data_IF_274670014999
#
_entry.id   IF_274670014999
#
_cell.length_a   1.000
_cell.length_b   1.000
_cell.length_c   1.000
_cell.angle_alpha   90.00
_cell.angle_beta   90.00
_cell.angle_gamma   90.00
#
_symmetry.space_group_name_H-M   'P 1'
#
loop_
_entity.id
_entity.type
_entity.pdbx_description
1 polymer ?
#
# COMPACT_ATOMS: atom_id res chain seq x y z
N UNK A 1 28.80 -60.13 17.75
CA UNK A 1 29.12 -58.93 17.69
C UNK A 1 30.10 -57.87 18.62
N UNK A 2 31.60 -57.42 18.09
CA UNK A 2 32.00 -56.62 19.02
C UNK A 2 31.49 -55.42 19.87
N UNK A 3 31.98 -55.60 21.00
CA UNK A 3 31.65 -54.30 21.24
C UNK A 3 31.88 -52.34 21.23
N UNK A 4 33.28 -52.77 20.59
CA UNK A 4 32.99 -51.46 18.62
C UNK A 4 31.61 -51.29 17.81
N UNK A 5 31.14 -52.58 17.45
CA UNK A 5 30.04 -51.94 16.31
C UNK A 5 28.52 -51.86 17.72
N UNK A 6 28.66 -52.35 18.64
CA UNK A 6 27.36 -52.03 19.48
C UNK A 6 27.54 -50.11 20.16
N UNK A 7 28.79 -49.84 20.68
CA UNK A 7 28.87 -48.77 20.48
C UNK A 7 28.95 -47.60 19.39
N UNK A 8 28.99 -47.68 18.40
CA UNK A 8 29.20 -46.67 16.84
C UNK A 8 27.52 -46.98 16.37
N UNK A 9 27.04 -48.03 17.13
CA UNK A 9 25.40 -48.40 16.72
C UNK A 9 24.58 -47.26 17.38
N UNK A 10 25.08 -47.00 18.83
CA UNK A 10 24.27 -46.20 19.94
C UNK A 10 24.87 -44.83 19.58
N UNK A 11 25.86 -44.40 19.19
CA UNK A 11 26.31 -43.18 18.91
C UNK A 11 25.68 -42.68 17.92
N UNK A 12 25.30 -43.31 16.44
CA UNK A 12 24.64 -43.42 15.26
C UNK A 12 22.90 -42.95 15.87
N UNK A 13 22.89 -43.95 16.50
CA UNK A 13 21.29 -43.62 17.05
C UNK A 13 21.06 -42.21 17.86
N UNK A 14 22.09 -42.01 18.90
CA UNK A 14 21.97 -40.65 19.33
C UNK A 14 22.40 -39.77 18.48
N UNK A 15 23.10 -39.30 17.67
CA UNK A 15 23.28 -38.57 16.48
C UNK A 15 21.90 -38.15 16.04
N UNK A 16 21.66 -38.85 14.92
CA UNK A 16 20.15 -39.10 14.69
C UNK A 16 18.83 -38.88 15.74
N UNK A 17 18.79 -38.97 16.82
CA UNK A 17 17.93 -39.18 17.81
C UNK A 17 18.38 -36.66 17.86
N UNK A 18 19.50 -36.91 18.47
CA UNK A 18 19.78 -35.22 18.52
C UNK A 18 19.28 -35.03 16.92
N UNK A 19 19.63 -35.02 15.80
CA UNK A 19 19.04 -34.47 14.67
C UNK A 19 18.21 -34.71 13.99
N UNK A 20 17.01 -35.67 15.02
CA UNK A 20 15.55 -35.72 14.81
C UNK A 20 15.01 -34.64 15.88
N UNK A 21 15.19 -34.20 17.47
CA UNK A 21 14.75 -33.56 17.89
C UNK A 21 15.54 -31.71 17.82
N UNK A 22 16.57 -31.85 17.21
CA UNK A 22 16.88 -30.72 16.66
C UNK A 22 16.05 -30.40 15.58
N UNK A 23 15.36 -31.24 14.69
CA UNK A 23 14.68 -30.90 13.59
C UNK A 23 12.70 -30.56 14.07
N UNK A 24 13.11 -31.30 15.03
CA UNK A 24 11.79 -31.12 15.86
C UNK A 24 11.29 -29.38 16.28
N UNK A 25 12.33 -29.03 17.10
CA UNK A 25 12.23 -27.84 17.60
C UNK A 25 12.34 -26.88 16.95
N UNK A 26 13.19 -27.26 15.53
CA UNK A 26 13.07 -26.21 14.59
C UNK A 26 11.48 -25.57 13.62
N UNK A 27 10.35 -27.32 13.68
CA UNK A 27 8.97 -26.54 13.25
C UNK A 27 7.84 -26.13 14.14
N UNK A 28 8.70 -25.50 14.92
CA UNK A 28 7.48 -24.20 15.33
C UNK A 28 7.52 -23.19 14.23
N UNK A 29 7.07 -23.20 13.45
CA UNK A 29 6.64 -22.11 12.48
C UNK A 29 7.03 -21.04 12.97
N UNK A 30 8.56 -20.42 12.44
CA UNK A 30 8.97 -19.24 12.78
C UNK A 30 7.92 -17.78 12.18
N UNK A 31 7.34 -17.22 13.14
CA UNK A 31 6.31 -16.21 12.67
C UNK A 31 7.29 -15.24 12.09
N UNK A 32 6.81 -14.87 10.64
CA UNK A 32 7.44 -14.05 9.95
C UNK A 32 6.83 -12.82 10.67
N UNK A 33 7.68 -11.14 10.52
CA UNK A 33 7.01 -10.24 10.65
C UNK A 33 5.60 -9.87 9.66
N UNK A 34 5.34 -10.18 9.08
CA UNK A 34 4.46 -9.98 8.18
C UNK A 34 3.36 -10.54 8.65
N UNK A 35 3.35 -12.07 9.23
CA UNK A 35 2.20 -12.76 9.46
C UNK A 35 2.44 -12.29 11.06
N UNK A 36 3.48 -11.63 11.95
CA UNK A 36 2.46 -10.79 12.96
C UNK A 36 2.14 -9.95 12.77
N UNK A 37 2.21 -8.96 11.96
CA UNK A 37 1.49 -8.02 11.73
C UNK A 37 -0.02 -7.99 10.45
N UNK A 38 0.27 -9.12 10.50
CA UNK A 38 -1.46 -9.51 9.72
C UNK A 38 -1.60 -10.29 10.80
N UNK A 39 -1.89 -10.87 11.96
CA UNK A 39 -2.33 -11.34 12.64
C UNK A 39 -3.05 -10.50 13.93
N UNK A 40 -1.72 -9.35 14.29
CA UNK A 40 -2.75 -8.22 15.24
C UNK A 40 -3.59 -7.28 14.21
N UNK A 41 -3.36 -7.10 12.75
CA UNK A 41 -4.22 -6.31 12.62
C UNK A 41 -5.82 -6.82 12.18
N UNK A 42 -6.28 -8.02 12.24
CA UNK A 42 -7.31 -8.88 12.07
C UNK A 42 -7.68 -9.14 13.31
N UNK A 43 -7.26 -9.16 14.50
CA UNK A 43 -7.56 -9.56 15.76
C UNK A 43 -7.75 -8.69 16.87
N UNK A 44 -6.57 -7.44 16.55
CA UNK A 44 -6.84 -6.67 17.54
C UNK A 44 -6.27 -5.38 17.30
N UNK A 45 -6.20 -4.80 16.45
CA UNK A 45 -5.82 -3.62 15.70
C UNK A 45 -7.54 -3.32 14.86
N UNK A 46 -7.48 -3.95 14.41
CA UNK A 46 -8.86 -3.40 13.45
C UNK A 46 -9.73 -4.85 13.31
N UNK A 47 -10.51 -5.72 14.31
CA UNK A 47 -11.06 -6.83 13.82
C UNK A 47 -12.66 -6.75 13.48
N UNK A 48 -12.89 -7.54 12.40
CA UNK A 48 -14.25 -6.78 12.06
C UNK A 48 -15.05 -6.10 12.27
N UNK A 49 -15.40 -6.35 13.32
CA UNK A 49 -16.35 -5.75 14.07
C UNK A 49 -15.98 -3.91 14.35
N UNK A 50 -14.58 -3.88 14.17
CA UNK A 50 -14.15 -2.08 14.42
C UNK A 50 -13.80 -1.73 13.45
N UNK A 51 -13.70 -2.36 12.32
CA UNK A 51 -13.78 -1.63 10.73
C UNK A 51 -13.98 -0.56 10.37
N UNK A 52 -13.93 0.94 10.17
CA UNK A 52 -14.71 1.87 9.38
C UNK A 52 -14.68 1.91 7.88
N UNK A 53 -15.60 2.87 7.55
CA UNK A 53 -15.74 3.10 6.62
C UNK A 53 -14.97 4.19 5.89
N UNK A 54 -13.58 3.94 6.05
CA UNK A 54 -12.90 5.28 5.32
C UNK A 54 -11.83 4.26 4.88
N UNK A 55 -10.57 5.66 4.51
CA UNK A 55 -9.57 5.54 3.25
C UNK A 55 -8.33 4.76 4.48
N UNK A 56 -8.62 4.46 5.44
CA UNK A 56 -7.25 4.00 6.30
C UNK A 56 -7.35 2.21 6.40
N UNK A 57 -8.55 2.09 7.04
CA UNK A 57 -8.66 0.82 6.88
C UNK A 57 -9.48 0.27 5.81
N UNK A 58 -9.49 1.01 4.37
CA UNK A 58 -9.35 0.29 3.31
C UNK A 58 -7.88 -0.22 2.62
N UNK A 59 -6.93 0.71 2.88
CA UNK A 59 -5.69 0.10 2.34
C UNK A 59 -5.46 -1.28 3.29
N UNK A 60 -5.25 -1.54 4.19
CA UNK A 60 -5.02 -2.57 4.83
C UNK A 60 -6.24 -3.41 4.78
N UNK A 61 -7.43 -3.38 4.54
CA UNK A 61 -8.72 -4.52 3.62
C UNK A 61 -7.96 -4.55 1.79
N UNK A 62 -7.44 -3.63 1.42
CA UNK A 62 -6.74 -4.25 0.07
C UNK A 62 -5.74 -4.79 0.10
N UNK A 63 -4.77 -4.76 1.40
CA UNK A 63 -3.57 -6.00 1.71
C UNK A 63 -4.04 -7.22 2.05
N UNK A 64 -4.84 -7.70 2.88
CA UNK A 64 -5.73 -8.65 2.97
C UNK A 64 -6.10 -9.20 1.80
N UNK A 65 -7.12 -8.40 0.79
CA UNK A 65 -7.24 -9.25 -0.31
C UNK A 65 -6.19 -9.43 -1.19
N UNK A 66 -5.26 -9.03 -1.41
CA UNK A 66 -4.24 -9.28 -2.30
C UNK A 66 -3.71 -10.67 -1.56
N UNK A 67 -3.47 -10.61 0.05
CA UNK A 67 -2.79 -12.22 0.52
C UNK A 67 -3.78 -13.31 0.16
N UNK A 68 -5.13 -13.13 0.54
CA UNK A 68 -5.91 -14.10 -0.26
C UNK A 68 -5.67 -14.72 -1.32
N UNK A 69 -5.72 -13.49 -2.57
CA UNK A 69 -5.00 -14.20 -3.54
C UNK A 69 -4.02 -15.17 -4.21
N UNK A 70 -2.69 -15.01 -2.61
CA UNK A 70 -1.67 -15.33 -2.80
C UNK A 70 -0.97 -16.41 -2.17
N UNK A 71 -2.20 -16.15 -0.56
CA UNK A 71 -1.70 -17.40 0.36
C UNK A 71 -3.04 -18.14 0.40
N UNK A 72 -3.12 -19.60 -0.10
CA UNK A 72 -4.58 -20.29 0.21
C UNK A 72 -4.53 -20.49 1.72
N UNK A 73 -3.84 -20.36 2.53
CA UNK A 73 -4.14 -21.05 4.01
C UNK A 73 -4.63 -19.83 4.68
N UNK A 74 -4.59 -18.20 4.41
CA UNK A 74 -5.48 -17.46 4.86
C UNK A 74 -6.83 -16.69 3.89
N UNK A 75 -6.85 -18.12 2.87
CA UNK A 75 -8.10 -17.13 2.85
C UNK A 75 -9.52 -17.40 3.41
N UNK A 76 -9.75 -18.26 3.95
CA UNK A 76 -11.16 -18.23 4.81
C UNK A 76 -10.90 -17.21 5.90
N UNK A 77 -9.95 -17.32 6.54
CA UNK A 77 -10.02 -16.35 7.73
C UNK A 77 -10.61 -14.48 6.96
N UNK A 78 -9.25 -14.32 5.76
CA UNK A 78 -9.74 -13.37 4.99
C UNK A 78 -11.29 -12.97 4.73
N UNK A 79 -11.75 -13.89 4.05
CA UNK A 79 -13.04 -14.27 3.37
C UNK A 79 -13.96 -14.03 4.48
N UNK A 80 -13.93 -14.35 5.68
CA UNK A 80 -14.70 -14.33 7.10
C UNK A 80 -14.79 -13.05 7.35
N UNK A 81 -13.84 -12.56 7.59
CA UNK A 81 -12.92 -10.90 7.79
C UNK A 81 -14.01 -9.93 6.90
N UNK A 82 -13.92 -10.10 5.66
CA UNK A 82 -14.45 -9.18 4.57
C UNK A 82 -15.59 -9.11 4.69
N UNK A 83 -16.62 -10.60 4.50
CA UNK A 83 -17.98 -10.31 4.66
C UNK A 83 -18.58 -10.07 5.94
N UNK A 84 -18.27 -10.11 7.20
CA UNK A 84 -18.36 -9.56 7.93
C UNK A 84 -17.92 -8.03 8.80
N UNK A 85 -16.93 -7.87 7.95
CA UNK A 85 -17.06 -6.00 8.28
C UNK A 85 -18.05 -5.35 6.70
N UNK A 86 -17.51 -5.90 5.95
CA UNK A 86 -18.37 -5.50 5.14
C UNK A 86 -19.86 -5.24 4.72
N UNK A 87 -20.53 -6.84 5.35
CA UNK A 87 -22.15 -6.60 5.40
C UNK A 87 -22.37 -5.61 6.57
N UNK A 88 -21.64 -5.10 7.84
CA UNK A 88 -21.94 -4.07 8.69
C UNK A 88 -21.70 -3.07 8.26
N UNK A 89 -20.83 -2.52 7.76
CA UNK A 89 -21.14 -1.28 7.10
C UNK A 89 -21.52 -0.70 5.97
N UNK A 90 -22.15 -1.76 4.96
CA UNK A 90 -23.07 -1.43 3.58
C UNK A 90 -24.32 -0.47 3.66
N UNK A 91 -24.72 -0.98 4.72
CA UNK A 91 -25.66 0.46 5.14
C UNK A 91 -25.08 2.36 5.20
N UNK A 92 -24.18 2.06 5.84
CA UNK A 92 -23.46 3.25 5.67
C UNK A 92 -22.50 3.46 4.59
N UNK A 93 -22.52 2.94 3.69
CA UNK A 93 -21.64 2.71 2.83
C UNK A 93 -22.08 4.15 1.56
N UNK A 94 -20.63 5.25 1.46
CA UNK A 94 -20.78 6.27 0.33
C UNK A 94 -19.40 6.08 -0.40
N UNK A 95 -19.81 7.06 -1.53
CA UNK A 95 -18.64 7.49 -2.20
C UNK A 95 -18.70 8.77 -2.49
N UNK A 96 -18.84 9.95 -1.86
CA UNK A 96 -19.47 11.45 -2.27
C UNK A 96 -17.95 11.83 -2.37
N UNK A 97 -16.86 11.37 -1.82
CA UNK A 97 -15.32 11.90 -2.20
C UNK A 97 -14.64 10.05 -2.13
N UNK A 98 -13.33 10.65 -3.12
CA UNK A 98 -12.90 9.62 -3.03
C UNK A 98 -11.79 8.76 -1.72
N UNK A 99 -11.93 8.83 -0.40
CA UNK A 99 -11.66 8.00 1.08
C UNK A 99 -12.94 7.71 1.08
N UNK A 100 -13.96 7.91 0.90
CA UNK A 100 -15.42 7.20 0.57
C UNK A 100 -15.25 5.86 -0.08
N UNK A 101 -14.66 5.84 -1.22
CA UNK A 101 -14.96 5.56 -2.20
C UNK A 101 -13.55 4.18 -2.35
N UNK A 102 -12.63 4.74 -1.51
CA UNK A 102 -11.50 3.52 -1.10
C UNK A 102 -12.29 1.90 -0.45
N UNK A 103 -13.23 2.17 0.47
CA UNK A 103 -13.62 1.06 0.92
C UNK A 103 -14.58 0.12 0.27
N UNK A 104 -14.93 0.83 -1.10
CA UNK A 104 -15.39 -0.26 -1.77
C UNK A 104 -14.29 -1.56 -2.21
N UNK A 105 -13.40 -1.57 -1.97
CA UNK A 105 -12.58 -2.74 -2.51
C UNK A 105 -13.32 -3.70 -1.50
N UNK A 106 -13.57 -4.20 -0.63
CA UNK A 106 -14.19 -4.82 -0.01
C UNK A 106 -15.24 -5.61 -0.51
N UNK A 107 -16.17 -4.82 -1.13
CA UNK A 107 -17.50 -4.62 -1.47
C UNK A 107 -17.43 -5.48 -2.88
N UNK A 108 -16.44 -5.44 -3.42
CA UNK A 108 -16.09 -5.30 -4.89
C UNK A 108 -15.42 -7.10 -4.39
N UNK A 109 -14.38 -6.89 -3.67
CA UNK A 109 -13.86 -8.18 -3.47
C UNK A 109 -14.88 -9.36 -3.07
N UNK A 110 -15.82 -9.53 -2.07
CA UNK A 110 -16.95 -10.26 -1.49
C UNK A 110 -18.10 -10.88 -3.05
N UNK A 111 -17.82 -9.84 -4.28
CA UNK A 111 -18.55 -9.97 -5.88
C UNK A 111 -17.84 -11.16 -6.12
N UNK A 112 -16.15 -10.74 -6.06
CA UNK A 112 -15.22 -11.53 -6.62
C UNK A 112 -14.91 -12.83 -6.38
N UNK A 113 -15.48 -12.92 -5.30
CA UNK A 113 -15.07 -14.62 -4.77
C UNK A 113 -16.77 -15.31 -4.07
N UNK A 114 -17.37 -14.67 -4.80
CA UNK A 114 -18.81 -15.07 -4.77
C UNK A 114 -19.64 -15.31 -3.44
N UNK A 115 -18.95 -14.23 -2.63
CA UNK A 115 -19.87 -13.90 -1.43
C UNK A 115 -20.88 -12.75 -1.03
N UNK A 116 -20.49 -12.10 -2.09
CA UNK A 116 -21.80 -10.89 -2.36
C UNK A 116 -23.08 -11.44 -2.02
N UNK A 117 -23.73 -10.69 -1.20
CA UNK A 117 -24.91 -10.25 -1.17
C UNK A 117 -25.99 -8.88 -1.55
N UNK A 118 -27.06 -9.25 -1.48
CA UNK A 118 -28.15 -8.02 -1.97
C UNK A 118 -27.58 -6.77 -1.46
N UNK A 119 -27.41 -6.69 -0.12
CA UNK A 119 -27.21 -5.38 0.77
C UNK A 119 -25.82 -5.23 0.66
N UNK A 120 -24.77 -6.31 0.11
CA UNK A 120 -23.39 -5.41 -0.38
C UNK A 120 -23.05 -5.02 -1.98
N UNK A 121 -23.94 -5.78 -2.48
CA UNK A 121 -24.05 -5.47 -4.06
C UNK A 121 -24.70 -4.28 -4.24
N UNK A 122 -26.06 -3.49 -3.87
CA UNK A 122 -26.28 -2.52 -3.75
C UNK A 122 -25.31 -1.10 -3.18
N UNK A 123 -24.81 -1.91 -1.70
CA UNK A 123 -24.03 -0.59 -1.25
C UNK A 123 -22.58 -0.43 -2.45
N UNK A 124 -22.08 -1.56 -3.08
CA UNK A 124 -21.01 -0.81 -4.53
C UNK A 124 -21.58 -0.31 -5.60
N UNK A 125 -22.79 -0.83 -5.90
CA UNK A 125 -23.28 0.29 -6.82
C UNK A 125 -23.72 1.73 -6.50
N UNK A 126 -23.83 2.03 -5.59
CA UNK A 126 -24.27 2.77 -4.73
C UNK A 126 -22.99 4.11 -4.67
N UNK A 127 -21.93 3.20 -3.77
CA UNK A 127 -21.04 3.94 -4.12
C UNK A 127 -20.12 4.32 -5.42
N UNK A 128 -20.27 3.55 -6.55
CA UNK A 128 -19.93 3.63 -7.55
C UNK A 128 -20.87 5.09 -8.57
N UNK A 129 -22.08 4.73 -8.04
CA UNK A 129 -22.72 6.02 -8.48
C UNK A 129 -22.47 7.25 -8.42
N UNK A 130 -22.32 7.16 -6.55
CA UNK A 130 -21.87 8.72 -6.05
C UNK A 130 -20.55 9.11 -6.94
N UNK A 131 -19.32 7.95 -6.51
CA UNK A 131 -18.24 8.45 -7.45
C UNK A 131 -18.53 8.86 -9.27
N UNK A 132 -18.97 8.86 -9.48
CA UNK A 132 -19.48 9.15 -10.65
C UNK A 132 -20.14 10.97 -10.96
N UNK A 133 -20.62 11.01 -9.94
CA UNK A 133 -21.08 12.42 -9.27
C UNK A 133 -20.28 13.38 -8.53
N UNK A 134 -18.41 12.45 -8.08
CA UNK A 134 -17.78 13.45 -7.07
C UNK A 134 -17.07 14.77 -8.55
N UNK A 135 -17.14 16.34 -7.85
CA UNK A 135 -16.29 17.15 -8.76
C UNK A 135 -15.01 17.10 -9.70
N UNK A 136 -15.28 17.40 -10.51
CA UNK A 136 -13.91 16.65 -11.72
C UNK A 136 -13.59 17.98 -12.26
N UNK A 137 -12.03 18.38 -12.30
CA UNK A 137 -10.82 19.37 -13.06
C UNK A 137 -11.57 19.29 -14.45
N UNK A 138 -11.55 20.71 -15.29
CA UNK A 138 -11.87 20.50 -16.91
C UNK A 138 -11.47 19.75 -17.16
N UNK A 139 -10.36 18.93 -17.23
CA UNK A 139 -9.84 17.47 -18.10
C UNK A 139 -10.49 15.88 -17.47
N UNK A 140 -11.43 16.67 -16.50
CA UNK A 140 -12.10 15.33 -15.99
C UNK A 140 -11.02 14.40 -14.70
N UNK A 141 -10.06 15.02 -13.82
CA UNK A 141 -9.55 14.20 -12.71
C UNK A 141 -10.48 14.53 -11.83
N UNK A 142 -10.84 13.73 -11.29
CA UNK A 142 -11.46 13.71 -9.86
C UNK A 142 -11.13 14.64 -8.47
N UNK A 143 -11.85 15.01 -8.16
CA UNK A 143 -11.33 16.10 -6.73
C UNK A 143 -11.57 15.27 -5.80
N UNK A 144 -10.78 15.98 -4.72
CA UNK A 144 -10.59 15.63 -3.44
C UNK A 144 -11.82 15.73 -2.66
N UNK A 145 -12.03 16.55 -3.01
CA UNK A 145 -12.96 18.02 -2.18
C UNK A 145 -14.37 17.89 -2.58
N UNK A 146 -15.49 18.23 -2.24
CA UNK A 146 -16.55 18.24 -2.78
C UNK A 146 -17.28 19.67 -2.75
N UNK A 147 -16.31 20.51 -2.13
CA UNK A 147 -16.63 22.16 -2.46
C UNK A 147 -16.30 22.98 -3.49
N UNK A 148 -15.13 22.33 -3.47
CA UNK A 148 -13.90 22.92 -4.12
C UNK A 148 -13.39 22.58 -5.27
N UNK A 149 -12.82 22.04 -6.64
CA UNK A 149 -12.23 21.56 -7.53
C UNK A 149 -10.70 21.29 -6.94
N UNK A 150 -10.13 20.52 -6.10
CA UNK A 150 -9.02 20.40 -5.82
C UNK A 150 -8.62 19.16 -6.10
N UNK A 151 -7.49 18.46 -6.68
CA UNK A 151 -6.69 17.53 -6.92
C UNK A 151 -5.48 17.01 -5.94
N UNK A 152 -5.64 16.02 -5.13
CA UNK A 152 -4.60 15.32 -4.42
C UNK A 152 -3.81 14.18 -4.84
N UNK A 153 -3.01 13.71 -4.81
CA UNK A 153 -1.95 12.94 -5.18
C UNK A 153 -2.58 11.64 -4.44
N UNK A 154 -3.30 11.91 -3.48
CA UNK A 154 -3.69 10.94 -2.46
C UNK A 154 -5.21 9.77 -3.32
N UNK A 155 -5.92 11.25 -4.22
CA UNK A 155 -6.93 11.06 -4.88
C UNK A 155 -6.90 9.68 -5.66
N UNK A 156 -5.72 9.28 -6.10
CA UNK A 156 -5.96 8.83 -7.58
C UNK A 156 -5.54 7.16 -6.99
N UNK A 157 -5.10 6.39 -5.73
CA UNK A 157 -4.72 5.68 -5.59
C UNK A 157 -6.16 4.91 -4.65
N UNK A 158 -6.73 6.26 -3.99
CA UNK A 158 -8.53 6.17 -3.18
C UNK A 158 -9.58 5.48 -4.31
N UNK A 159 -8.92 6.23 -5.34
CA UNK A 159 -10.37 5.78 -6.10
C UNK A 159 -9.90 4.72 -7.29
N UNK A 160 -8.25 4.19 -7.61
CA UNK A 160 -8.12 3.14 -8.09
C UNK A 160 -7.66 1.94 -7.66
N UNK A 161 -8.20 1.64 -6.14
CA UNK A 161 -8.51 0.20 -5.36
C UNK A 161 -9.92 -0.25 -5.67
N UNK A 162 -10.96 0.58 -5.79
CA UNK A 162 -12.07 0.33 -5.60
C UNK A 162 -12.26 0.28 -6.98
N UNK A 163 -11.63 0.65 -8.48
CA UNK A 163 -11.90 0.78 -9.75
C UNK A 163 -11.28 -0.87 -9.77
N UNK A 164 -9.92 -0.96 -9.94
CA UNK A 164 -9.46 -2.57 -10.20
C UNK A 164 -10.07 -3.23 -9.32
N UNK A 165 -10.86 -3.30 -7.99
CA UNK A 165 -11.69 -4.52 -7.23
C UNK A 165 -12.70 -4.48 -8.06
N UNK A 166 -13.57 -3.81 -8.76
CA UNK A 166 -14.82 -3.63 -9.27
C UNK A 166 -14.18 -4.33 -11.01
N UNK A 167 -13.37 -4.10 -11.52
CA UNK A 167 -12.56 -4.78 -12.67
C UNK A 167 -12.57 -6.24 -12.19
N UNK A 168 -11.52 -6.79 -10.99
CA UNK A 168 -11.77 -8.02 -10.82
C UNK A 168 -12.57 -8.57 -10.68
N UNK A 169 -14.07 -7.63 -10.15
CA UNK A 169 -15.69 -8.75 -9.83
C UNK A 169 -16.40 -9.04 -11.04
N UNK A 170 -16.09 -7.98 -12.15
CA UNK A 170 -17.19 -7.38 -12.89
C UNK A 170 -16.24 -8.44 -14.43
N UNK A 171 -15.27 -8.09 -14.51
CA UNK A 171 -14.25 -8.38 -15.85
C UNK A 171 -14.38 -7.13 -16.79
N UNK A 172 -15.46 -5.89 -16.63
CA UNK A 172 -15.12 -4.97 -17.43
C UNK A 172 -14.45 -3.84 -17.54
N UNK A 173 -13.72 -3.86 -18.61
CA UNK A 173 -12.52 -2.96 -18.71
C UNK A 173 -12.32 -1.43 -18.52
N UNK A 174 -13.62 -1.40 -18.70
CA UNK A 174 -14.29 0.07 -18.62
C UNK A 174 -13.79 1.09 -17.08
N UNK A 175 -13.37 0.23 -16.32
CA UNK A 175 -13.01 0.79 -14.99
C UNK A 175 -11.38 0.78 -14.67
N UNK A 176 -10.80 -0.32 -15.63
CA UNK A 176 -9.63 -0.01 -15.81
C UNK A 176 -9.39 1.33 -16.57
N UNK A 177 -10.26 1.35 -17.49
CA UNK A 177 -9.73 2.88 -18.46
C UNK A 177 -10.13 3.49 -17.81
N UNK A 178 -11.06 3.55 -17.09
CA UNK A 178 -11.30 5.25 -16.10
C UNK A 178 -10.33 5.62 -14.98
N UNK A 179 -9.62 4.15 -14.21
CA UNK A 179 -8.66 4.50 -13.23
C UNK A 179 -7.24 5.11 -14.09
N UNK A 180 -6.82 4.68 -15.19
CA UNK A 180 -6.09 5.18 -16.10
C UNK A 180 -6.02 6.76 -16.59
N UNK A 181 -7.62 6.53 -17.33
CA UNK A 181 -7.43 8.29 -17.15
C UNK A 181 -7.32 9.40 -15.96
N UNK A 182 -8.28 8.79 -14.54
CA UNK A 182 -7.70 9.19 -13.63
C UNK A 182 -6.52 9.57 -13.27
N UNK A 183 -5.13 8.72 -13.72
CA UNK A 183 -3.50 8.83 -13.76
C UNK A 183 -3.31 10.13 -14.78
N UNK A 184 -3.71 9.76 -15.66
CA UNK A 184 -3.21 10.61 -17.04
C UNK A 184 -3.60 11.98 -17.01
N UNK A 185 -4.99 12.39 -15.99
CA UNK A 185 -5.60 13.73 -15.63
C UNK A 185 -5.16 14.09 -14.49
N UNK A 186 -4.64 13.93 -13.32
CA UNK A 186 -4.13 14.10 -12.07
C UNK A 186 -3.01 14.50 -12.91
N UNK A 187 -2.13 13.81 -13.57
CA UNK A 187 -0.22 13.87 -13.95
C UNK A 187 -0.11 15.23 -14.51
N UNK A 188 -1.49 15.71 -15.25
CA UNK A 188 -1.73 16.63 -16.08
C UNK A 188 -1.44 18.38 -15.05
N UNK A 189 -2.02 18.09 -14.15
CA UNK A 189 -1.50 19.38 -13.02
C UNK A 189 -0.49 19.03 -12.14
N UNK A 190 -0.08 17.53 -11.43
CA UNK A 190 0.25 17.24 -10.07
C UNK A 190 2.16 16.93 -10.76
N UNK A 191 2.14 15.96 -12.37
CA UNK A 191 3.27 15.42 -12.67
C UNK A 191 4.51 16.94 -12.56
N UNK A 192 6.15 16.47 -12.35
CA UNK A 192 7.03 17.27 -12.03
C UNK A 192 7.63 16.58 -13.48
N UNK A 193 8.10 16.98 -14.76
CA UNK A 193 9.07 16.05 -15.44
C UNK A 193 10.76 16.62 -15.44
N UNK A 194 10.80 17.20 -14.17
CA UNK A 194 12.38 17.18 -13.74
C UNK A 194 12.73 16.10 -12.97
N UNK A 195 11.68 15.62 -12.06
CA UNK A 195 12.24 14.88 -11.18
C UNK A 195 11.42 13.32 -10.63
N UNK A 196 10.07 13.56 -11.82
CA UNK A 196 9.50 12.26 -12.11
C UNK A 196 8.19 12.16 -10.56
N UNK A 197 8.30 12.95 -10.04
CA UNK A 197 7.52 13.07 -8.18
C UNK A 197 6.58 13.59 -8.96
N UNK A 198 5.08 13.99 -8.16
CA UNK A 198 4.06 14.31 -8.29
C UNK A 198 3.91 15.75 -7.09
N UNK A 199 3.51 16.85 -6.99
CA UNK A 199 3.37 17.60 -6.24
C UNK A 199 2.00 16.98 -5.38
N UNK A 200 1.49 17.19 -4.11
CA UNK A 200 1.11 17.02 -3.29
C UNK A 200 -0.97 17.40 -3.71
N UNK A 201 -1.20 18.97 -4.02
CA UNK A 201 -1.90 18.93 -4.52
C UNK A 201 -2.13 20.26 -5.57
N UNK A 202 -3.14 19.91 -6.22
CA UNK A 202 -3.56 21.31 -7.24
C UNK A 202 -5.09 21.89 -6.73
N UNK A 203 -5.05 23.19 -6.84
CA UNK A 203 -7.01 23.92 -6.75
C UNK A 203 -6.56 24.40 -8.67
N UNK A 204 -8.42 24.25 -8.56
CA UNK A 204 -8.95 25.32 -9.44
C UNK A 204 -8.93 26.67 -9.38
N UNK A 205 -9.30 26.84 -7.88
CA UNK A 205 -9.13 28.51 -7.56
C UNK A 205 -7.65 28.61 -6.81
N UNK A 206 -7.57 29.92 -6.84
CA UNK A 206 -6.79 30.36 -5.70
C UNK A 206 -6.59 30.56 -4.20
N UNK A 207 -8.08 30.27 -3.82
CA UNK A 207 -8.49 29.77 -2.46
C UNK A 207 -8.67 28.21 -2.22
N UNK A 208 -8.09 27.51 -1.31
CA UNK A 208 -8.69 26.46 -0.96
C UNK A 208 -9.77 26.96 0.10
N UNK A 209 -10.44 24.96 -0.02
CA UNK A 209 -10.99 25.01 0.82
C UNK A 209 -11.09 25.53 2.68
N UNK A 210 -12.10 26.14 2.89
CA UNK A 210 -11.23 26.98 4.68
C UNK A 210 -11.92 25.21 5.28
N UNK A 211 -11.03 24.38 5.74
CA UNK A 211 -11.13 23.19 6.61
C UNK A 211 -9.71 22.80 7.37
N UNK A 212 -9.96 21.84 8.31
CA UNK A 212 -8.75 21.12 8.89
C UNK A 212 -7.66 20.49 8.15
N UNK A 213 -8.21 20.32 7.09
CA UNK A 213 -7.15 19.17 6.30
C UNK A 213 -6.61 20.10 5.17
N UNK A 214 -6.76 21.40 5.01
CA UNK A 214 -6.10 22.01 4.19
C UNK A 214 -5.16 23.39 4.63
N UNK A 215 -4.12 23.58 4.66
CA UNK A 215 -3.00 24.67 5.04
C UNK A 215 -3.47 26.42 3.80
N UNK A 216 -4.27 27.23 4.58
CA UNK A 216 -4.64 28.37 3.98
C UNK A 216 -3.54 28.97 3.17
N UNK A 217 -3.91 29.01 1.66
CA UNK A 217 -2.64 29.80 0.82
C UNK A 217 -1.89 28.87 -0.19
N UNK A 218 -1.40 27.77 0.37
CA UNK A 218 -0.94 26.67 -0.42
C UNK A 218 -0.69 26.82 -2.11
N UNK A 219 -2.36 27.12 -2.51
CA UNK A 219 -2.19 27.45 -3.83
C UNK A 219 -2.58 28.56 -4.32
N UNK A 220 -1.94 29.41 -4.11
CA UNK A 220 -1.95 30.81 -4.46
C UNK A 220 -0.86 31.48 -5.31
N UNK A 221 -0.22 30.37 -5.62
CA UNK A 221 0.91 30.91 -6.66
C UNK A 221 0.26 30.71 -7.99
N UNK A 222 1.07 31.09 -9.13
CA UNK A 222 0.37 31.59 -10.21
C UNK A 222 0.21 29.92 -11.01
N UNK A 223 0.44 28.64 -10.56
CA UNK A 223 0.21 27.92 -11.02
C UNK A 223 -0.63 26.99 -10.24
N UNK A 224 -1.03 27.50 -9.12
CA UNK A 224 -2.74 27.07 -8.09
C UNK A 224 -2.00 25.63 -7.57
N UNK A 225 -0.38 25.50 -7.04
CA UNK A 225 -0.35 24.28 -6.60
C UNK A 225 1.03 24.59 -5.90
N UNK A 226 0.61 23.54 -4.45
CA UNK A 226 2.00 23.85 -3.34
C UNK A 226 3.36 23.47 -4.09
N UNK A 227 4.18 23.42 -3.40
CA UNK A 227 5.47 23.52 -4.00
C UNK A 227 6.26 22.15 -3.16
N UNK A 228 6.34 21.34 -2.80
CA UNK A 228 6.27 20.41 -2.26
C UNK A 228 5.72 18.54 -2.69
N UNK A 229 6.49 17.79 -2.95
CA UNK A 229 6.82 16.20 -2.71
C UNK A 229 6.90 15.57 -2.03
N UNK A 230 5.59 15.14 -1.11
CA UNK A 230 5.57 14.24 0.04
C UNK A 230 6.06 13.35 -0.23
N UNK A 231 6.55 12.65 0.39
CA UNK A 231 7.04 10.97 0.27
C UNK A 231 5.81 10.25 0.36
N UNK A 232 4.65 9.99 1.45
CA UNK A 232 3.31 9.56 1.65
C UNK A 232 2.48 9.51 0.40
N UNK A 233 2.17 10.37 -0.14
CA UNK A 233 1.38 11.19 -1.67
C UNK A 233 2.19 10.34 -2.49
N UNK A 234 3.95 10.71 -2.94
CA UNK A 234 4.24 10.15 -3.99
C UNK A 234 4.16 8.56 -3.90
N UNK A 235 4.02 7.98 -2.68
CA UNK A 235 3.48 7.01 -2.24
C UNK A 235 3.01 5.73 -2.93
N UNK A 236 1.27 6.78 -2.83
CA UNK A 236 0.40 6.72 -3.39
C UNK A 236 0.42 6.72 -5.16
N UNK A 237 0.95 7.44 -5.81
CA UNK A 237 1.16 7.54 -6.98
C UNK A 237 2.12 6.16 -7.47
N UNK A 238 2.76 5.96 -6.55
CA UNK A 238 3.80 4.81 -6.93
C UNK A 238 3.21 3.59 -7.29
N UNK A 239 2.17 3.59 -6.13
CA UNK A 239 1.45 2.27 -5.96
C UNK A 239 0.18 2.14 -7.04
N UNK A 240 -0.56 3.23 -7.24
CA UNK A 240 -1.02 3.72 -8.27
C UNK A 240 -1.00 3.30 -9.82
N UNK A 241 0.82 3.92 -10.27
CA UNK A 241 1.35 3.42 -11.34
C UNK A 241 1.76 1.97 -11.50
N UNK A 242 2.00 1.25 -11.05
CA UNK A 242 2.28 0.10 -11.01
C UNK A 242 0.81 -1.05 -10.88
N UNK A 243 -0.45 -0.50 -10.13
CA UNK A 243 -1.52 -0.90 -10.10
C UNK A 243 -2.22 -0.87 -11.36
N UNK A 244 -1.98 0.06 -11.85
CA UNK A 244 -2.83 0.22 -13.06
C UNK A 244 -2.03 -0.08 -14.69
N UNK A 245 -0.73 -0.01 -14.42
CA UNK A 245 0.34 -1.07 -15.51
C UNK A 245 -0.11 -2.61 -15.48
N UNK A 246 -0.34 -3.16 -14.14
CA UNK A 246 -0.59 -4.58 -14.10
C UNK A 246 -1.88 -4.65 -14.64
N UNK A 247 -2.54 -4.01 -15.21
CA UNK A 247 -4.25 -4.50 -15.61
C UNK A 247 -4.34 -3.56 -16.82
N UNK A 248 -3.82 -2.89 -16.92
CA UNK A 248 -4.00 -1.86 -18.34
C UNK A 248 -3.66 -2.44 -19.95
N UNK A 249 -4.26 -2.89 -20.55
CA UNK A 249 -3.52 -3.46 -21.64
C UNK A 249 -2.43 -2.65 -22.84
N UNK A 250 -1.85 -3.24 -23.00
CA UNK A 250 -0.23 -2.59 -23.45
C UNK A 250 -0.86 -2.16 -25.09
N UNK A 251 -1.72 -2.56 -25.25
CA UNK A 251 -2.29 -1.88 -26.53
C UNK A 251 -3.19 -0.29 -26.04
N UNK A 252 -3.43 -0.15 -24.85
CA UNK A 252 -3.86 1.15 -24.71
C UNK A 252 -3.19 2.40 -24.81
N UNK A 253 -3.47 3.17 -25.43
CA UNK A 253 -2.72 4.77 -26.03
C UNK A 253 -2.58 5.27 -24.53
N UNK A 254 -2.74 5.12 -23.66
CA UNK A 254 -2.12 5.83 -22.69
C UNK A 254 -1.21 4.83 -21.67
N UNK A 255 -1.35 3.96 -21.97
CA UNK A 255 -0.01 2.69 -21.34
C UNK A 255 1.50 3.82 -21.43
N UNK A 256 1.83 3.58 -22.95
CA UNK A 256 3.75 4.22 -22.84
C UNK A 256 3.82 5.60 -22.28
N UNK A 257 3.03 6.36 -22.03
CA UNK A 257 2.93 8.04 -21.20
C UNK A 257 2.61 6.94 -19.11
N UNK A 258 2.44 6.63 -18.98
CA UNK A 258 2.08 5.67 -17.56
C UNK A 258 2.96 5.23 -17.16
N UNK A 259 3.53 4.16 -18.03
CA UNK A 259 5.21 3.55 -17.89
C UNK A 259 6.18 4.49 -17.83
N UNK A 260 6.12 5.47 -18.74
CA UNK A 260 7.22 6.31 -18.77
C UNK A 260 7.28 7.23 -17.10
N UNK A 261 6.48 7.87 -16.92
CA UNK A 261 6.34 8.22 -15.43
C UNK A 261 6.35 7.58 -14.31
N UNK A 262 6.25 6.38 -14.53
CA UNK A 262 6.47 5.11 -13.36
C UNK A 262 8.13 4.92 -13.51
N UNK A 263 8.69 4.84 -14.58
CA UNK A 263 9.84 4.19 -14.98
C UNK A 263 10.96 5.61 -14.41
N UNK A 264 10.41 6.68 -14.85
CA UNK A 264 11.11 8.58 -13.99
C UNK A 264 11.09 7.95 -12.46
N UNK A 265 9.92 7.87 -11.70
CA UNK A 265 9.79 8.33 -10.63
C UNK A 265 10.11 7.07 -9.65
N UNK A 266 10.51 5.75 -10.53
CA UNK A 266 11.20 4.72 -10.07
C UNK A 266 13.00 4.69 -10.18
N UNK A 267 13.51 5.71 -10.74
CA UNK A 267 14.93 6.04 -11.33
C UNK A 267 15.48 6.99 -10.04
N UNK A 268 14.59 7.97 -9.77
CA UNK A 268 14.86 8.80 -8.75
C UNK A 268 14.57 8.73 -7.21
N UNK A 269 13.64 7.23 -6.77
CA UNK A 269 13.51 7.04 -6.03
C UNK A 269 14.62 6.27 -5.18
N UNK A 270 15.28 5.38 -6.62
CA UNK A 270 16.61 4.55 -6.03
C UNK A 270 17.71 5.23 -5.79
N UNK A 271 17.67 6.03 -6.59
CA UNK A 271 18.86 7.41 -5.74
C UNK A 271 18.94 8.06 -4.59
N UNK A 272 17.33 7.74 -4.37
CA UNK A 272 16.99 8.91 -2.67
C UNK A 272 16.78 7.73 -1.77
N UNK A 273 16.98 6.39 -1.79
CA UNK A 273 16.70 5.49 -0.61
C UNK A 273 17.95 5.73 -0.08
N UNK A 274 17.76 5.94 1.56
CA UNK A 274 18.74 5.53 2.75
C UNK A 274 19.53 4.69 2.47
N UNK A 275 21.03 5.02 2.23
CA UNK A 275 22.06 3.57 1.80
C UNK A 275 22.15 2.76 3.42
N UNK A 276 21.78 3.54 4.62
CA UNK A 276 22.10 2.61 5.55
C UNK A 276 21.21 1.53 6.30
N UNK A 277 19.97 2.27 5.87
CA UNK A 277 18.60 1.89 6.60
C UNK A 277 17.28 1.67 5.30
N UNK A 278 17.79 1.72 3.99
CA UNK A 278 16.92 1.35 3.00
C UNK A 278 15.38 2.11 3.31
N UNK A 279 15.69 2.71 4.28
CA UNK A 279 13.60 3.89 4.20
C UNK A 279 14.45 5.11 3.21
N UNK A 280 12.97 5.73 3.12
CA UNK A 280 12.71 7.17 2.51
C UNK A 280 12.04 7.65 3.63
N UNK A 281 12.55 9.20 3.40
CA UNK A 281 12.84 10.55 3.81
C UNK A 281 10.94 10.98 3.49
N UNK A 282 10.54 11.77 4.52
CA UNK A 282 9.23 12.11 4.46
C UNK A 282 9.24 13.18 3.47
N UNK A 283 9.91 13.73 2.84
CA UNK A 283 10.27 14.92 1.66
C UNK A 283 11.23 14.22 1.17
N UNK A 284 11.17 13.28 0.30
CA UNK A 284 12.27 12.54 -0.46
C UNK A 284 13.52 13.33 -1.27
N UNK A 285 12.93 14.64 -2.07
CA UNK A 285 14.26 15.63 -2.45
C UNK A 285 14.86 16.50 -1.37
N UNK A 286 14.11 16.56 0.12
CA UNK A 286 15.24 17.35 1.42
C UNK A 286 16.22 16.67 1.82
N UNK A 287 17.22 15.52 0.63
CA UNK A 287 17.70 14.20 1.93
C UNK A 287 18.47 15.04 2.78
N UNK A 288 19.37 16.58 2.85
CA UNK A 288 19.97 17.07 3.76
C UNK A 288 19.50 17.51 4.90
N UNK A 289 17.91 17.97 5.11
CA UNK A 289 17.45 18.56 5.62
C UNK A 289 17.39 17.83 7.24
N UNK A 290 17.78 18.25 8.60
CA UNK A 290 17.95 17.34 9.59
C UNK A 290 16.60 17.22 10.61
N UNK A 291 15.49 17.57 9.60
CA UNK A 291 14.20 17.67 10.40
C UNK A 291 13.52 16.79 9.82
N UNK A 292 13.98 16.58 8.74
CA UNK A 292 13.15 15.69 7.53
C UNK A 292 13.48 13.71 7.97
N UNK A 293 12.27 13.59 8.72
CA UNK A 293 12.84 12.09 9.36
C UNK A 293 12.35 10.95 7.71
N UNK A 294 13.03 9.78 8.41
CA UNK A 294 12.71 8.40 7.30
C UNK A 294 11.53 8.09 7.86
N UNK A 295 10.82 7.82 7.13
CA UNK A 295 9.63 7.33 7.39
C UNK A 295 8.69 5.92 6.57
N UNK A 296 7.99 5.33 7.29
CA UNK A 296 7.96 4.17 6.87
C UNK A 296 6.90 3.65 6.41
N UNK A 297 5.57 4.43 5.65
CA UNK A 297 4.69 4.29 5.08
C UNK A 297 4.90 4.72 4.02
N UNK A 298 5.44 5.60 3.50
CA UNK A 298 6.18 6.06 2.01
C UNK A 298 7.30 5.04 1.43
N UNK A 299 7.90 4.48 2.77
CA UNK A 299 9.01 3.33 2.34
C UNK A 299 8.07 2.12 2.14
N UNK A 300 7.14 1.72 2.77
CA UNK A 300 6.69 0.33 2.55
C UNK A 300 5.83 0.58 0.82
N UNK A 301 5.12 1.42 0.64
CA UNK A 301 4.74 2.19 -0.80
C UNK A 301 5.36 2.09 -1.63
N UNK A 302 6.71 2.65 -1.71
CA UNK A 302 7.94 2.67 -2.65
C UNK A 302 8.39 1.13 -3.30
N UNK A 303 8.51 0.58 -2.07
CA UNK A 303 9.18 -1.02 -2.22
C UNK A 303 7.99 -1.41 -2.78
N UNK A 304 6.80 -1.83 -2.06
CA UNK A 304 5.89 -2.25 -3.23
C UNK A 304 5.52 -2.36 -4.77
N UNK A 305 5.62 -1.06 -4.79
CA UNK A 305 5.77 -0.42 -5.99
C UNK A 305 6.99 -0.98 -7.42
N UNK A 306 7.84 -0.80 -6.31
CA UNK A 306 8.98 -1.25 -7.06
C UNK A 306 8.92 -2.97 -7.27
N UNK A 307 8.82 -3.71 -6.38
CA UNK A 307 8.69 -5.08 -6.39
C UNK A 307 7.50 -5.49 -7.17
N UNK A 308 6.66 -5.03 -7.59
CA UNK A 308 5.07 -5.10 -8.08
C UNK A 308 5.70 -5.06 -9.84
N UNK A 309 6.55 -3.85 -10.20
CA UNK A 309 6.84 -3.55 -11.19
C UNK A 309 7.64 -4.25 -11.96
N UNK A 310 8.67 -5.21 -11.10
CA UNK A 310 9.92 -6.00 -11.53
C UNK A 310 8.91 -7.22 -11.71
N UNK A 311 8.09 -7.89 -10.97
CA UNK A 311 7.15 -8.95 -11.27
C UNK A 311 6.30 -8.78 -12.67
N UNK A 312 5.60 -7.65 -12.87
CA UNK A 312 5.32 -7.49 -14.00
C UNK A 312 5.94 -7.32 -15.12
N UNK A 313 7.38 -7.06 -15.25
CA UNK A 313 7.73 -7.05 -16.19
C UNK A 313 8.27 -5.91 -16.78
N UNK A 314 8.18 -4.66 -15.83
CA UNK A 314 7.85 -3.27 -16.40
C UNK A 314 9.14 -2.69 -15.95
N UNK A 315 9.62 -2.76 -14.90
CA UNK A 315 11.08 -2.97 -14.68
C UNK A 315 12.39 -3.92 -14.27
N UNK A 316 13.31 -3.43 -14.54
CA UNK A 316 14.77 -4.37 -14.68
C UNK A 316 14.38 -5.38 -13.36
N UNK A 317 14.91 -6.58 -13.56
CA UNK A 317 15.02 -7.36 -12.24
C UNK A 317 15.77 -7.20 -10.68
N UNK A 318 16.97 -6.06 -11.20
CA UNK A 318 17.87 -5.75 -10.55
C UNK A 318 17.62 -4.88 -9.93
N UNK A 319 16.53 -3.94 -10.25
CA UNK A 319 15.12 -2.97 -9.26
C UNK A 319 14.80 -4.11 -7.83
N UNK A 320 14.64 -5.27 -7.74
CA UNK A 320 14.12 -6.20 -6.67
C UNK A 320 14.90 -5.72 -5.50
N UNK A 321 16.65 -5.82 -5.32
CA UNK A 321 16.66 -5.48 -4.52
C UNK A 321 16.86 -4.02 -3.61
N UNK A 322 16.41 -3.29 -4.47
CA UNK A 322 15.70 -1.74 -3.53
C UNK A 322 14.56 -1.89 -2.74
N UNK A 323 13.81 -2.79 -3.58
CA UNK A 323 12.54 -3.37 -2.50
C UNK A 323 12.83 -4.31 -1.65
N UNK A 324 13.58 -5.57 -1.60
CA UNK A 324 14.35 -6.14 -0.30
C UNK A 324 15.21 -5.09 0.47
N UNK A 325 16.05 -4.03 0.13
CA UNK A 325 16.64 -3.44 1.16
C UNK A 325 15.40 -2.54 1.93
N UNK A 326 14.13 -2.01 1.34
CA UNK A 326 13.04 -0.99 1.82
C UNK A 326 12.28 -2.31 2.94
N UNK A 327 12.07 -3.55 2.42
CA UNK A 327 11.59 -4.60 3.40
C UNK A 327 12.58 -4.35 4.70
N UNK A 328 13.46 -4.85 4.81
CA UNK A 328 14.62 -4.81 6.00
C UNK A 328 14.83 -3.74 6.67
N UNK A 329 14.87 -2.66 6.05
CA UNK A 329 14.94 -1.58 6.71
C UNK A 329 13.56 -1.24 7.63
N UNK A 330 12.66 -1.94 7.17
CA UNK A 330 11.55 -1.53 7.73
C UNK A 330 11.21 -2.13 8.69
N UNK A 331 12.01 -3.59 8.61
CA UNK A 331 11.69 -4.79 10.11
C UNK A 331 12.76 -4.27 10.90
N UNK A 332 13.92 -4.24 10.51
CA UNK A 332 14.87 -3.20 11.33
C UNK A 332 14.86 -1.97 12.28
N UNK A 333 13.65 -0.97 11.15
CA UNK A 333 14.38 -0.07 12.38
C UNK A 333 13.03 1.00 12.50
N UNK A 334 11.95 -0.16 11.96
CA UNK A 334 10.47 0.32 11.93
C UNK A 334 9.02 -0.28 12.86
N UNK A 335 9.59 -1.62 12.88
CA UNK A 335 8.70 -2.54 13.47
C UNK A 335 9.37 -2.50 14.63
N UNK A 336 8.37 -2.17 15.75
CA UNK A 336 8.29 -2.67 17.38
C UNK A 336 8.08 -3.86 17.90
N UNK A 337 8.20 -3.68 18.88
CA UNK A 337 7.76 -4.85 20.02
C UNK A 337 7.44 -6.41 19.23
N UNK A 338 8.54 -6.82 18.38
CA UNK A 338 8.60 -7.98 17.38
C UNK A 338 8.55 -9.24 18.31
N UNK A 339 7.54 -10.58 17.73
CA UNK A 339 7.57 -11.39 18.72
C UNK A 339 6.58 -11.54 19.76
N UNK A 340 6.05 -10.38 19.84
CA UNK A 340 5.01 -10.14 20.99
C UNK A 340 3.44 -9.77 20.61
N UNK A 341 2.64 -9.77 21.61
CA UNK A 341 1.39 -9.48 20.95
C UNK A 341 1.12 -8.04 20.93
N UNK A 342 2.11 -7.21 21.43
CA UNK A 342 2.37 -5.75 20.76
C UNK A 342 2.72 -5.51 19.96
N UNK A 343 3.46 -6.43 18.76
CA UNK A 343 4.17 -5.82 17.76
C UNK A 343 3.33 -4.75 16.98
N UNK A 344 3.30 -3.74 16.40
CA UNK A 344 3.67 -2.57 15.49
C UNK A 344 4.49 -2.26 14.70
N UNK A 345 4.24 -1.27 13.51
CA UNK A 345 4.63 0.02 12.68
C UNK A 345 4.79 0.47 13.39
N UNK A 346 5.97 1.04 13.22
CA UNK A 346 6.49 2.55 14.20
C UNK A 346 7.02 3.70 12.84
N UNK A 347 7.29 4.62 12.79
CA UNK A 347 7.68 5.31 12.41
C UNK A 347 7.47 6.36 11.15
N UNK A 348 5.93 6.23 11.35
CA UNK A 348 4.77 6.60 10.06
C UNK A 348 4.59 8.27 10.38
N UNK A 349 4.83 8.78 9.54
CA UNK A 349 4.38 9.88 9.40
C UNK A 349 2.73 10.19 9.72
N UNK A 350 2.43 11.21 10.63
CA UNK A 350 0.52 11.13 11.20
C UNK A 350 0.03 11.31 9.60
N UNK A 351 -1.64 11.60 9.85
CA UNK A 351 -2.17 11.96 8.97
C UNK A 351 -1.84 13.60 8.30
N UNK A 352 -1.50 13.87 6.84
CA UNK A 352 -1.14 15.05 6.73
C UNK A 352 -1.88 15.34 5.78
N UNK A 353 -2.24 17.04 5.30
CA UNK A 353 -3.15 17.19 4.65
C UNK A 353 -1.96 18.03 3.49
N UNK A 354 -1.89 19.34 2.58
CA UNK A 354 -1.58 19.78 1.88
C UNK A 354 -0.53 20.86 2.74
N UNK A 355 0.38 21.63 2.34
CA UNK A 355 0.89 22.07 3.06
C UNK A 355 2.26 22.32 2.40
N UNK A 356 3.39 23.65 2.80
CA UNK A 356 4.41 24.40 2.49
C UNK A 356 5.66 22.85 3.40
N UNK A 357 6.62 23.38 3.27
CA UNK A 357 8.09 22.69 3.67
C UNK A 357 7.39 22.55 5.22
N UNK A 358 7.49 23.84 6.16
CA UNK A 358 7.52 24.01 7.52
C UNK A 358 6.42 22.88 7.90
N UNK A 359 5.34 23.43 7.46
CA UNK A 359 4.14 22.11 7.73
C UNK A 359 4.13 20.65 8.06
N UNK A 360 4.74 20.33 6.40
CA UNK A 360 5.33 18.76 7.06
C UNK A 360 6.16 18.35 7.42
N UNK A 361 7.39 19.64 7.76
CA UNK A 361 8.33 19.38 8.82
C UNK A 361 7.83 18.88 10.11
N UNK A 362 7.03 19.86 10.42
CA UNK A 362 5.79 19.90 12.14
C UNK A 362 4.77 18.64 12.01
N UNK A 363 4.66 17.57 10.82
CA UNK A 363 3.92 16.98 10.92
C UNK A 363 4.53 15.70 12.43
N UNK A 364 3.78 14.96 13.21
CA UNK A 364 4.55 13.87 14.02
C UNK A 364 4.62 12.86 13.35
N UNK A 365 5.65 12.08 13.78
CA UNK A 365 5.91 10.88 13.63
C UNK A 365 5.35 10.46 14.47
N UNK A 366 4.71 8.91 14.14
CA UNK A 366 4.32 8.25 15.26
C UNK A 366 4.30 6.84 15.07
N UNK A 367 4.32 6.13 16.48
CA UNK A 367 4.88 4.79 16.58
C UNK A 367 3.55 3.76 16.75
N UNK A 368 2.46 3.86 16.47
CA UNK A 368 0.51 3.62 16.94
C UNK A 368 0.16 2.68 16.34
N UNK A 369 1.13 1.92 14.59
CA UNK A 369 0.41 0.97 14.19
C UNK A 369 -0.74 1.49 13.17
N UNK A 370 -0.69 2.75 12.23
CA UNK A 370 -1.43 3.43 11.56
C UNK A 370 -2.06 2.09 10.74
N UNK A 371 -3.50 2.16 10.15
CA UNK A 371 -3.69 1.02 9.30
C UNK A 371 -3.53 0.86 8.01
N UNK A 372 -3.50 2.19 7.28
CA UNK A 372 -2.26 2.23 6.06
C UNK A 372 -1.22 2.10 5.83
N UNK A 373 -0.56 2.46 7.05
CA UNK A 373 1.17 2.04 6.79
C UNK A 373 1.34 0.63 6.93
N UNK A 374 0.58 -0.54 7.43
CA UNK A 374 0.66 -1.62 8.07
C UNK A 374 -0.03 -2.71 6.98
N UNK A 375 -0.48 -1.74 5.91
CA UNK A 375 -1.58 -2.23 4.69
C UNK A 375 -0.77 -2.39 3.94
N UNK A 376 0.16 -1.16 3.24
CA UNK A 376 1.15 -0.61 2.83
C UNK A 376 2.56 -1.65 3.01
N UNK A 377 2.74 -1.74 4.19
CA UNK A 377 3.89 -3.15 4.78
C UNK A 377 3.37 -4.83 4.10
N UNK A 378 1.96 -4.76 4.53
CA UNK A 378 1.44 -6.30 3.72
C UNK A 378 1.67 -6.44 2.41
N UNK A 379 1.39 -5.42 1.64
CA UNK A 379 1.36 -5.14 0.20
C UNK A 379 3.01 -5.23 -0.29
N UNK A 380 3.67 -4.94 0.51
CA UNK A 380 5.17 -4.93 -0.04
C UNK A 380 5.91 -6.20 0.32
N UNK A 381 5.42 -6.90 1.43
CA UNK A 381 5.81 -8.00 1.95
C UNK A 381 5.15 -9.21 0.97
N UNK A 382 3.93 -8.91 0.53
CA UNK A 382 3.22 -10.49 -0.25
C UNK A 382 3.64 -10.11 -1.56
N UNK A 383 4.46 -8.66 -1.95
CA UNK A 383 4.96 -8.94 -3.64
C UNK A 383 6.44 -9.52 -3.64
N UNK A 384 6.72 -9.12 -2.40
CA UNK A 384 7.95 -10.07 -2.47
C UNK A 384 7.71 -11.44 -2.24
N UNK A 385 6.99 -12.09 -1.83
CA UNK A 385 6.89 -13.65 -1.85
C UNK A 385 5.80 -13.90 -3.32
N UNK A 386 5.44 -13.06 -3.81
CA UNK A 386 5.51 -13.62 -5.31
C UNK A 386 6.43 -13.46 -6.20
N UNK A 387 7.40 -12.99 -6.35
CA UNK A 387 8.71 -12.43 -6.84
C UNK A 387 9.57 -13.44 -6.29
N UNK A 388 9.69 -14.07 -4.93
CA UNK A 388 10.53 -15.59 -4.94
C UNK A 388 10.07 -16.27 -4.08
N UNK A 389 8.65 -17.00 -4.38
CA UNK A 389 8.16 -18.24 -3.24
C UNK A 389 9.65 -18.38 -2.32
N UNK A 390 10.72 -19.19 -3.21
CA UNK A 390 12.05 -19.85 -2.25
C UNK A 390 12.34 -18.45 -1.01
N UNK A 391 12.22 -17.18 -1.17
CA UNK A 391 12.67 -16.03 -0.20
C UNK A 391 11.86 -16.30 0.99
N UNK A 392 10.79 -16.77 1.56
CA UNK A 392 9.41 -17.25 2.47
C UNK A 392 10.57 -18.75 2.84
N UNK A 393 11.33 -19.47 1.98
CA UNK A 393 11.61 -20.79 3.02
C UNK A 393 13.12 -20.47 3.74
N UNK A 394 14.00 -19.95 2.77
CA UNK A 394 15.34 -19.10 3.02
C UNK A 394 15.49 -18.47 4.08
N UNK A 395 14.32 -17.52 4.88
CA UNK A 395 13.98 -16.53 6.01
C UNK A 395 13.49 -17.41 7.31
N UNK A 396 12.72 -18.39 6.77
CA UNK A 396 12.46 -19.40 8.13
C UNK A 396 13.95 -20.43 8.14
N UNK A 397 15.13 -20.13 7.36
CA UNK A 397 15.81 -20.84 8.01
C UNK A 397 17.52 -20.19 8.17
N UNK A 398 17.43 -19.06 8.21
CA UNK A 398 18.68 -18.40 8.99
C UNK A 398 18.24 -17.09 10.01
N UNK A 399 16.86 -17.44 10.52
CA UNK A 399 17.01 -16.69 11.58
C UNK A 399 16.90 -17.78 13.05
#
# INVERSE_FOLDING_TARGET
MSDSVLHAILQMNRLALIFLLTFSLSAAAQITPQKELFDVSITRDVPAEKYVWNWRDAVLLKAFTDVYRTDPQQREVIADYVDKAMTRVAPKAHGVHPNGVASAVGLAFLQEIGRGSMVTDKALEKVLMQYRNIPRAVNGACSHRTGTVELWDDTVYMIGMALIGTYKATGYISYVEDFADQVVSHAAHLYDSKTGFWYHGWAETSFPAEDACSQYGWNTNAVHRNNEFWGRGNGWIAMSLADVLEVLPASDSRYPRIKAMYEHMVNTLVKLQDRKTGLWRQLPLHVKDKDNFLESSGTAMFGYAIAKGVRIGVLPEDRLKTAHKAYDGLVNHCLLDAGTADVRLGRICAGTCIGDKEYYYARPQVDRGETYAVGAFLLLANELVICHPEWNEVKSNNL
#
